data_IF_324537619850
#
_entry.id   IF_324537619850
#
_cell.length_a   1.000
_cell.length_b   1.000
_cell.length_c   1.000
_cell.angle_alpha   90.00
_cell.angle_beta   90.00
_cell.angle_gamma   90.00
#
_symmetry.space_group_name_H-M   'P 1'
#
loop_
_entity.id
_entity.type
_entity.pdbx_description
1 polymer ?
#
# COMPACT_ATOMS: atom_id res chain seq x y z
N UNK A 1 -14.35 8.74 5.34
CA UNK A 1 -12.62 8.73 5.37
C UNK A 1 -12.77 10.21 5.14
N UNK A 2 -11.44 10.94 6.24
CA UNK A 2 -10.89 12.03 6.26
C UNK A 2 -11.34 13.53 5.20
N UNK A 3 -10.97 13.37 4.48
CA UNK A 3 -11.15 13.60 3.28
C UNK A 3 -12.61 14.34 2.97
N UNK A 4 -13.15 13.70 3.14
CA UNK A 4 -14.82 14.25 2.92
C UNK A 4 -15.18 14.63 4.16
N UNK A 5 -14.80 14.52 5.14
CA UNK A 5 -14.93 15.10 6.36
C UNK A 5 -14.43 16.55 6.43
N UNK A 6 -13.61 16.53 6.09
CA UNK A 6 -12.51 17.95 6.41
C UNK A 6 -12.97 18.84 5.31
N UNK A 7 -13.12 18.57 3.89
CA UNK A 7 -12.97 19.32 2.70
C UNK A 7 -14.78 19.35 2.51
N UNK A 8 -15.74 18.29 2.41
CA UNK A 8 -16.96 18.81 1.77
C UNK A 8 -17.34 20.26 2.94
N UNK A 9 -17.49 20.40 3.93
CA UNK A 9 -18.07 21.84 4.59
C UNK A 9 -17.56 23.16 3.93
N UNK A 10 -16.53 23.02 3.34
CA UNK A 10 -15.91 24.12 2.40
C UNK A 10 -16.30 24.44 1.08
N UNK A 11 -16.80 22.96 0.33
CA UNK A 11 -17.12 22.93 -0.95
C UNK A 11 -18.33 23.99 -1.16
N UNK A 12 -18.21 24.84 -2.00
CA UNK A 12 -19.46 26.42 -2.49
C UNK A 12 -20.37 25.76 -3.71
N UNK A 13 -21.51 26.55 -3.35
CA UNK A 13 -22.65 25.43 -4.13
C UNK A 13 -22.17 25.83 -5.77
N UNK A 14 -22.55 24.84 -6.25
CA UNK A 14 -22.38 24.41 -7.96
C UNK A 14 -21.13 23.91 -8.28
N UNK A 15 -19.91 23.61 -6.93
CA UNK A 15 -18.96 23.25 -7.66
C UNK A 15 -19.08 21.08 -6.68
N UNK A 16 -18.60 20.42 -8.17
CA UNK A 16 -18.77 18.92 -7.94
C UNK A 16 -17.79 18.78 -7.32
N UNK A 17 -17.54 18.21 -5.91
CA UNK A 17 -16.48 17.43 -5.25
C UNK A 17 -16.38 15.39 -5.13
N UNK A 18 -15.78 15.55 -5.89
CA UNK A 18 -15.60 13.96 -5.94
C UNK A 18 -14.05 12.93 -5.82
N UNK A 19 -13.92 12.60 -4.93
CA UNK A 19 -12.41 12.22 -4.29
C UNK A 19 -11.88 10.94 -5.52
N UNK A 20 -10.96 11.20 -5.10
CA UNK A 20 -10.08 10.16 -6.28
C UNK A 20 -8.86 9.62 -5.51
N UNK A 21 -8.31 8.65 -5.63
CA UNK A 21 -7.00 8.12 -5.31
C UNK A 21 -6.34 6.83 -6.47
N UNK A 22 -5.82 7.58 -6.89
CA UNK A 22 -4.77 6.85 -8.13
C UNK A 22 -3.68 5.96 -7.01
N UNK A 23 -3.78 4.41 -7.63
CA UNK A 23 -2.97 3.51 -6.78
C UNK A 23 -1.93 3.24 -7.53
N UNK A 24 -1.12 4.49 -7.17
CA UNK A 24 0.52 4.22 -8.21
C UNK A 24 1.15 5.13 -7.57
N UNK A 25 1.98 5.20 -7.47
CA UNK A 25 3.52 5.75 -6.31
C UNK A 25 4.71 5.37 -6.54
N UNK A 26 5.99 6.28 -5.89
CA UNK A 26 6.96 5.37 -5.64
C UNK A 26 7.44 5.89 -4.50
N UNK A 27 8.56 5.19 -3.61
CA UNK A 27 9.11 6.09 -2.34
C UNK A 27 9.74 7.76 -2.53
N UNK A 28 10.05 7.98 -3.88
CA UNK A 28 10.29 9.44 -3.84
C UNK A 28 9.04 10.32 -3.99
N UNK A 29 9.40 11.80 -3.48
CA UNK A 29 8.42 12.90 -3.33
C UNK A 29 8.92 14.02 -4.40
N UNK A 30 8.21 15.13 -4.09
CA UNK A 30 9.08 16.23 -5.05
C UNK A 30 8.51 16.14 -6.63
N UNK A 31 8.07 17.22 -7.42
CA UNK A 31 7.90 17.17 -8.91
C UNK A 31 9.12 17.04 -9.20
N UNK A 32 10.17 16.86 -9.28
CA UNK A 32 11.39 16.13 -9.94
C UNK A 32 11.12 14.51 -9.87
N UNK A 33 10.54 14.10 -9.30
CA UNK A 33 10.01 12.36 -9.18
C UNK A 33 8.81 12.39 -10.23
N UNK A 34 8.44 12.88 -10.76
CA UNK A 34 7.12 12.87 -11.79
C UNK A 34 7.77 11.95 -12.95
N UNK A 35 6.89 11.49 -13.75
CA UNK A 35 6.75 11.31 -15.00
C UNK A 35 5.59 10.11 -15.97
N UNK A 36 5.52 10.15 -17.46
CA UNK A 36 4.41 10.16 -17.40
C UNK A 36 3.11 9.10 -17.70
N UNK A 37 4.35 7.49 -17.25
CA UNK A 37 3.60 6.25 -17.17
C UNK A 37 3.10 6.21 -16.01
N UNK A 38 3.43 7.12 -14.86
CA UNK A 38 3.19 6.67 -13.84
C UNK A 38 2.07 5.88 -13.20
N UNK A 39 0.99 6.29 -14.16
CA UNK A 39 -0.61 5.97 -13.88
C UNK A 39 -1.17 4.49 -14.91
N UNK A 40 -0.13 4.29 -15.90
CA UNK A 40 -0.60 3.24 -17.01
C UNK A 40 -0.96 2.06 -16.25
N UNK A 41 -1.69 1.19 -16.53
CA UNK A 41 -2.16 -0.04 -15.92
C UNK A 41 -2.29 0.00 -14.08
N UNK A 42 -2.31 1.15 -13.51
CA UNK A 42 -2.73 1.75 -12.56
C UNK A 42 -4.05 1.84 -11.89
N UNK A 43 -4.68 1.25 -11.17
CA UNK A 43 -5.86 1.42 -10.80
C UNK A 43 -6.29 2.56 -9.57
N UNK A 44 -7.30 3.48 -10.49
CA UNK A 44 -7.77 4.88 -9.53
C UNK A 44 -8.83 4.57 -9.01
N UNK A 45 -9.06 4.87 -7.75
CA UNK A 45 -10.31 4.53 -7.24
C UNK A 45 -10.79 5.35 -6.55
N UNK A 46 -12.81 6.05 -7.42
CA UNK A 46 -13.43 7.41 -6.77
C UNK A 46 -14.12 6.85 -5.77
N UNK A 47 -14.19 7.82 -4.61
CA UNK A 47 -15.35 7.48 -3.57
C UNK A 47 -16.76 8.42 -3.59
N UNK A 48 -17.29 8.85 -4.83
CA UNK A 48 -18.05 9.66 -4.81
C UNK A 48 -19.42 9.84 -3.73
N UNK A 49 -19.73 10.79 -2.82
CA UNK A 49 -20.97 11.10 -2.24
C UNK A 49 -22.33 10.67 -2.90
N UNK A 50 -22.95 10.03 -2.13
CA UNK A 50 -24.35 9.52 -2.47
C UNK A 50 -25.00 9.98 -3.49
N UNK A 51 -25.04 11.33 -3.41
CA UNK A 51 -25.58 12.65 -3.90
C UNK A 51 -24.44 13.08 -5.20
N UNK A 52 -23.32 12.60 -5.56
CA UNK A 52 -22.45 13.57 -6.46
C UNK A 52 -23.19 13.32 -7.87
N UNK A 53 -23.22 14.43 -8.22
CA UNK A 53 -23.46 14.57 -9.78
C UNK A 53 -22.77 13.67 -10.85
N UNK A 54 -23.98 12.67 -11.65
CA UNK A 54 -23.24 11.38 -12.42
C UNK A 54 -22.49 11.66 -13.66
N UNK A 55 -22.82 13.02 -14.13
CA UNK A 55 -22.08 13.19 -15.10
C UNK A 55 -20.86 14.08 -14.69
N UNK A 56 -20.28 14.78 -13.47
CA UNK A 56 -19.53 14.81 -13.23
C UNK A 56 -18.60 13.86 -12.24
N UNK A 57 -19.29 12.66 -12.35
CA UNK A 57 -18.25 11.37 -12.17
C UNK A 57 -17.93 10.76 -13.32
N UNK A 58 -18.75 10.67 -14.42
CA UNK A 58 -18.15 10.04 -15.49
C UNK A 58 -17.40 10.75 -16.21
N UNK A 59 -17.27 12.26 -15.82
CA UNK A 59 -16.36 13.25 -16.16
C UNK A 59 -14.73 12.84 -15.74
N UNK A 60 -14.66 12.57 -14.80
CA UNK A 60 -13.20 12.32 -13.91
C UNK A 60 -13.12 10.52 -13.90
N UNK A 61 -14.18 9.84 -14.99
CA UNK A 61 -13.76 8.52 -14.90
C UNK A 61 -13.13 8.68 -16.23
N UNK A 62 -13.24 9.47 -17.02
CA UNK A 62 -12.78 9.41 -18.48
C UNK A 62 -11.19 10.06 -18.55
N UNK A 63 -11.42 11.45 -17.47
CA UNK A 63 -10.05 11.53 -16.97
C UNK A 63 -9.09 10.44 -16.78
N UNK A 64 -9.29 10.08 -15.72
CA UNK A 64 -8.49 8.88 -15.30
C UNK A 64 -7.98 7.48 -16.36
N UNK A 65 -8.73 7.70 -16.75
CA UNK A 65 -9.05 6.26 -17.65
C UNK A 65 -8.09 6.65 -19.05
N UNK A 66 -8.03 8.13 -19.80
CA UNK A 66 -7.47 9.06 -20.47
C UNK A 66 -5.71 8.94 -19.99
N UNK A 67 -5.57 9.03 -18.67
CA UNK A 67 -4.11 8.68 -18.20
C UNK A 67 -4.12 7.69 -17.91
N UNK A 68 -4.33 6.45 -18.66
CA UNK A 68 -4.26 5.00 -18.53
C UNK A 68 -4.60 4.08 -17.36
N UNK A 69 -5.32 5.02 -16.41
CA UNK A 69 -5.81 4.31 -14.82
C UNK A 69 -7.15 3.01 -15.88
N UNK A 70 -7.25 2.10 -15.20
CA UNK A 70 -8.34 1.31 -14.35
C UNK A 70 -9.26 2.12 -13.42
N UNK A 71 -10.83 2.61 -13.46
CA UNK A 71 -10.87 3.34 -12.87
C UNK A 71 -12.39 2.50 -11.80
N UNK A 72 -12.16 2.77 -10.53
CA UNK A 72 -12.94 2.07 -10.12
C UNK A 72 -13.72 2.84 -9.05
N UNK A 73 -14.98 2.23 -8.40
CA UNK A 73 -15.76 3.27 -7.63
C UNK A 73 -16.01 2.30 -6.48
N UNK A 74 -16.15 2.69 -4.99
CA UNK A 74 -16.51 2.44 -4.23
C UNK A 74 -16.75 3.46 -2.88
N UNK A 75 -17.60 3.03 -2.14
CA UNK A 75 -17.70 3.77 -0.47
C UNK A 75 -16.16 4.43 -0.01
N UNK A 76 -16.10 5.30 0.52
CA UNK A 76 -15.16 6.15 1.58
C UNK A 76 -14.94 4.93 2.55
N UNK A 77 -15.03 4.02 3.10
CA UNK A 77 -15.41 3.24 4.23
C UNK A 77 -14.94 2.51 3.59
N UNK A 78 -15.22 2.13 2.71
CA UNK A 78 -14.74 0.71 2.02
C UNK A 78 -12.99 0.52 1.29
N UNK A 79 -13.08 1.41 0.69
CA UNK A 79 -11.85 2.59 0.45
C UNK A 79 -10.71 1.99 1.84
N UNK A 80 -11.08 2.86 2.33
CA UNK A 80 -10.34 3.15 3.77
C UNK A 80 -9.88 1.80 4.14
N UNK A 81 -11.14 0.94 4.62
CA UNK A 81 -10.55 -0.65 4.98
C UNK A 81 -9.51 -1.32 4.09
N UNK A 82 -10.06 -1.21 2.73
CA UNK A 82 -9.05 -2.18 1.71
C UNK A 82 -7.50 -1.89 1.51
N UNK A 83 -7.35 -0.04 1.60
CA UNK A 83 -6.33 0.51 1.77
C UNK A 83 -5.28 0.19 2.75
N UNK A 84 -6.39 -0.24 4.38
CA UNK A 84 -5.31 -0.70 5.41
C UNK A 84 -4.37 -1.69 5.78
N UNK A 85 -5.27 -2.93 4.88
CA UNK A 85 -5.12 -3.98 4.56
C UNK A 85 -3.51 -3.79 3.37
N UNK A 86 -3.57 -3.33 2.01
CA UNK A 86 -3.22 -3.72 1.19
C UNK A 86 -2.13 -2.26 0.96
N UNK A 87 -1.94 -1.77 1.87
CA UNK A 87 -0.91 -0.37 1.53
C UNK A 87 -0.39 -0.20 3.28
N UNK A 88 -1.62 0.80 3.70
CA UNK A 88 -1.00 0.91 5.19
C UNK A 88 -0.27 -0.22 6.19
N UNK A 89 -1.04 -1.27 6.37
CA UNK A 89 -0.58 -2.43 7.56
C UNK A 89 1.05 -2.83 6.61
N UNK A 90 1.13 -2.59 5.27
CA UNK A 90 2.55 -3.23 4.98
C UNK A 90 3.41 -1.92 5.16
N UNK A 91 2.96 -0.62 5.30
CA UNK A 91 4.09 0.19 5.61
C UNK A 91 4.32 0.30 6.83
N UNK A 92 3.60 -0.05 7.82
CA UNK A 92 3.68 -0.15 8.93
C UNK A 92 4.58 -0.93 9.63
N UNK A 93 4.23 -2.04 9.28
CA UNK A 93 5.46 -2.95 9.44
C UNK A 93 6.80 -3.26 8.85
N UNK A 94 7.13 -2.18 7.63
CA UNK A 94 8.10 -1.93 7.27
C UNK A 94 8.84 -0.82 8.29
N UNK A 95 8.32 0.06 8.68
CA UNK A 95 8.52 0.75 9.64
C UNK A 95 9.08 0.27 10.81
N UNK A 96 8.42 -0.40 11.29
CA UNK A 96 8.59 -1.59 12.43
C UNK A 96 10.09 -2.31 12.91
N UNK A 97 9.89 -3.08 11.89
CA UNK A 97 11.11 -4.09 10.94
C UNK A 97 12.47 -3.04 11.06
N UNK A 98 12.33 -2.11 10.43
CA UNK A 98 13.45 -1.07 10.62
C UNK A 98 14.04 -0.85 11.50
N UNK A 99 12.98 -0.50 12.28
CA UNK A 99 13.60 0.44 13.62
C UNK A 99 13.66 -0.50 14.67
N UNK A 100 13.25 -1.80 14.50
CA UNK A 100 13.74 -3.31 15.40
C UNK A 100 14.80 -3.44 15.06
N UNK A 101 15.46 -3.45 13.94
CA UNK A 101 16.56 -3.79 13.58
C UNK A 101 17.89 -2.80 14.04
N UNK A 102 17.54 -1.26 13.95
CA UNK A 102 18.42 -0.79 13.84
C UNK A 102 18.81 -0.50 15.89
N UNK A 103 17.45 -0.86 16.50
CA UNK A 103 18.21 -0.57 18.28
C UNK A 103 18.57 -1.76 18.41
N UNK A 104 18.91 -3.20 17.21
CA UNK A 104 19.89 -4.46 17.66
C UNK A 104 20.92 -3.83 17.09
N UNK A 105 20.92 -2.97 16.46
CA UNK A 105 22.44 -2.89 15.72
C UNK A 105 22.86 -1.88 16.82
N UNK A 106 22.79 -1.50 17.52
CA UNK A 106 23.80 -0.78 18.58
C UNK A 106 23.81 -1.62 19.61
N UNK A 107 23.65 -2.91 19.37
CA UNK A 107 24.18 -4.41 20.21
C UNK A 107 25.50 -4.53 19.60
N UNK A 108 25.32 -4.67 18.22
CA UNK A 108 26.45 -5.66 17.26
C UNK A 108 27.46 -4.96 15.86
N UNK A 109 26.75 -3.27 16.06
CA UNK A 109 27.72 -2.37 15.19
C UNK A 109 28.50 -2.71 13.66
N UNK A 110 27.56 -3.79 13.08
CA UNK A 110 27.66 -3.47 11.67
C UNK A 110 27.11 -4.38 10.77
N UNK A 111 26.30 -5.17 10.91
CA UNK A 111 25.66 -6.78 11.02
C UNK A 111 24.64 -6.74 9.73
N UNK A 112 23.72 -5.57 10.60
CA UNK A 112 22.46 -5.08 10.02
C UNK A 112 22.42 -4.40 8.40
N UNK A 113 23.07 -3.80 7.85
CA UNK A 113 23.57 -3.03 6.94
C UNK A 113 24.59 -4.08 6.29
N UNK A 114 25.47 -5.26 6.46
CA UNK A 114 26.06 -5.72 5.92
C UNK A 114 25.11 -7.29 5.69
N UNK A 115 24.02 -7.35 6.47
CA UNK A 115 23.86 -8.60 5.83
C UNK A 115 21.92 -8.44 5.46
N UNK A 116 21.75 -7.31 5.01
CA UNK A 116 20.56 -6.65 4.45
C UNK A 116 20.36 -7.02 2.88
N UNK A 117 20.07 -8.77 3.54
CA UNK A 117 19.80 -9.46 2.08
C UNK A 117 18.22 -9.29 1.55
N UNK A 118 17.88 -9.58 0.43
CA UNK A 118 16.74 -8.94 -0.12
C UNK A 118 15.30 -8.58 0.40
N UNK A 119 15.02 -9.41 1.39
CA UNK A 119 13.94 -9.31 2.02
C UNK A 119 13.98 -8.34 2.90
N UNK A 120 14.90 -8.04 3.85
CA UNK A 120 15.35 -6.67 4.78
C UNK A 120 14.96 -5.61 3.82
N UNK A 121 15.90 -5.71 2.40
CA UNK A 121 16.43 -4.60 1.53
C UNK A 121 14.57 -3.69 1.33
N UNK A 122 13.76 -4.85 0.81
CA UNK A 122 12.44 -4.39 0.14
C UNK A 122 11.59 -3.61 1.45
N UNK A 123 11.54 -3.99 2.67
CA UNK A 123 11.53 -3.19 3.82
C UNK A 123 11.69 -1.83 3.86
N UNK A 124 13.02 -1.57 4.03
CA UNK A 124 14.02 -0.17 3.98
C UNK A 124 13.26 0.61 3.00
N UNK A 125 13.14 0.18 1.74
CA UNK A 125 13.05 0.94 0.61
C UNK A 125 11.40 1.18 0.89
N UNK A 126 10.62 0.64 1.53
CA UNK A 126 9.09 0.95 1.92
C UNK A 126 9.51 1.98 3.12
N UNK A 127 10.01 1.32 4.09
CA UNK A 127 10.56 2.52 5.12
C UNK A 127 10.73 3.90 4.82
N UNK A 128 11.60 4.20 3.34
CA UNK A 128 12.07 5.31 3.21
C UNK A 128 11.09 6.25 3.20
N UNK A 129 9.56 5.71 2.54
CA UNK A 129 8.88 6.84 2.36
C UNK A 129 8.57 8.09 3.07
N UNK A 130 7.94 9.40 2.62
CA UNK A 130 7.68 10.26 3.50
C UNK A 130 6.80 10.30 4.67
N UNK A 131 7.58 10.74 6.01
CA UNK A 131 7.14 10.58 6.89
C UNK A 131 5.75 11.62 7.37
N UNK A 132 5.83 12.69 6.28
CA UNK A 132 4.84 13.71 6.89
C UNK A 132 3.51 13.09 6.48
N UNK A 133 3.73 12.73 5.03
CA UNK A 133 2.57 11.84 4.56
C UNK A 133 2.22 10.32 5.38
N UNK A 134 3.04 9.60 5.70
CA UNK A 134 2.59 8.51 6.54
C UNK A 134 2.35 8.42 7.70
N UNK A 135 2.33 9.54 8.35
CA UNK A 135 2.30 10.27 9.93
C UNK A 135 1.17 10.61 9.60
N UNK A 136 0.36 11.27 8.64
CA UNK A 136 -1.45 11.65 8.00
C UNK A 136 -1.81 10.45 7.38
N UNK A 137 -1.71 9.93 7.01
CA UNK A 137 -1.92 8.18 6.58
C UNK A 137 -2.58 7.85 7.75
N UNK A 138 -1.80 7.35 8.99
CA UNK A 138 -2.26 6.67 10.23
C UNK A 138 -2.72 7.43 11.06
N UNK A 139 -2.90 8.90 11.05
CA UNK A 139 -4.04 9.67 11.43
C UNK A 139 -5.26 9.78 10.77
N UNK A 140 -5.22 10.40 10.08
CA UNK A 140 -6.68 9.61 9.11
C UNK A 140 -7.52 8.81 8.83
N UNK A 141 -6.94 7.61 8.95
CA UNK A 141 -7.36 6.07 8.92
C UNK A 141 -7.76 5.28 9.76
N UNK A 142 -7.22 5.85 11.22
CA UNK A 142 -6.38 5.19 12.15
C UNK A 142 -7.24 4.13 12.84
N UNK A 143 -9.18 3.70 12.65
CA UNK A 143 -9.63 3.13 13.12
C UNK A 143 -9.53 1.58 12.29
N UNK A 144 -9.64 1.87 10.80
CA UNK A 144 -9.28 0.55 10.01
C UNK A 144 -8.14 0.23 9.83
N UNK A 145 -6.95 1.18 10.38
CA UNK A 145 -5.26 0.65 10.25
C UNK A 145 -5.25 -0.79 12.21
N UNK A 146 -5.83 0.04 12.86
CA UNK A 146 -5.75 -0.43 14.22
C UNK A 146 -6.83 -1.52 13.40
N UNK A 147 -7.90 -1.98 13.57
CA UNK A 147 -8.66 -2.92 13.07
C UNK A 147 -7.78 -3.99 12.30
N UNK A 148 -6.35 -3.72 11.40
CA UNK A 148 -6.08 -4.68 10.77
C UNK A 148 -5.14 -5.21 11.25
N UNK A 149 -4.24 -4.12 12.04
CA UNK A 149 -3.14 -4.51 12.56
C UNK A 149 -3.86 -5.23 14.13
N UNK A 150 -4.54 -5.59 14.58
CA UNK A 150 -4.88 -6.38 15.58
C UNK A 150 -5.19 -7.62 14.77
N UNK A 151 -5.81 -8.05 13.88
CA UNK A 151 -5.78 -9.61 13.07
C UNK A 151 -4.37 -9.81 12.89
N UNK A 152 -3.26 -9.04 11.91
CA UNK A 152 -2.05 -9.30 12.07
C UNK A 152 -1.64 -10.04 12.99
N UNK A 153 -1.71 -8.99 14.20
CA UNK A 153 -1.08 -9.58 15.86
C UNK A 153 -1.46 -10.17 16.58
N UNK A 154 -2.72 -10.96 15.98
CA UNK A 154 -3.39 -12.65 16.35
C UNK A 154 -2.56 -13.61 15.76
N UNK A 155 -2.75 -13.13 14.11
CA UNK A 155 -1.80 -14.19 13.22
C UNK A 155 -0.23 -14.27 13.05
N UNK A 156 0.08 -13.38 13.74
CA UNK A 156 1.52 -13.27 13.87
C UNK A 156 2.13 -13.68 14.92
N UNK A 157 1.33 -13.80 16.80
CA UNK A 157 1.35 -14.72 17.40
C UNK A 157 1.06 -16.32 17.84
N UNK A 158 -0.18 -16.14 16.50
CA UNK A 158 -0.32 -17.99 16.44
C UNK A 158 1.05 -18.31 15.47
N UNK A 159 1.57 -17.74 14.54
CA UNK A 159 3.17 -18.18 13.62
C UNK A 159 4.12 -18.05 14.94
N UNK A 160 4.12 -17.79 16.29
CA UNK A 160 5.10 -17.40 17.20
C UNK A 160 5.22 -18.83 17.76
N UNK A 161 3.72 -19.30 18.70
CA UNK A 161 3.53 -20.58 18.40
C UNK A 161 3.73 -21.65 18.18
N UNK A 162 3.30 -21.93 16.39
CA UNK A 162 3.70 -22.72 15.42
C UNK A 162 5.58 -22.83 15.52
N UNK A 163 6.22 -21.64 15.86
CA UNK A 163 7.77 -22.12 16.07
C UNK A 163 8.29 -22.40 16.86
N UNK A 164 7.83 -22.36 17.99
CA UNK A 164 7.88 -22.39 19.69
C UNK A 164 7.77 -23.88 19.53
N UNK A 165 6.78 -24.80 18.94
CA UNK A 165 6.24 -26.03 19.31
C UNK A 165 6.90 -26.97 18.15
N UNK A 166 7.50 -26.10 17.29
CA UNK A 166 7.81 -27.00 16.28
C UNK A 166 6.57 -27.73 15.26
N UNK A 167 5.39 -27.10 15.12
CA UNK A 167 4.57 -26.84 14.40
C UNK A 167 4.88 -26.70 12.71
N UNK A 168 5.54 -27.77 11.79
CA UNK A 168 6.04 -27.35 10.89
C UNK A 168 4.71 -27.67 9.86
N UNK A 169 3.78 -28.43 10.29
CA UNK A 169 2.70 -28.55 9.44
C UNK A 169 1.93 -27.57 9.29
N UNK A 170 1.72 -26.48 9.84
CA UNK A 170 0.67 -25.08 9.95
C UNK A 170 1.74 -24.31 9.07
N UNK A 171 3.02 -23.82 9.80
CA UNK A 171 3.88 -23.33 9.00
C UNK A 171 3.76 -23.56 7.68
N UNK A 172 4.54 -24.59 6.64
CA UNK A 172 4.29 -25.43 5.73
C UNK A 172 2.53 -25.15 4.96
N UNK A 173 1.89 -25.21 5.30
CA UNK A 173 0.28 -24.79 5.08
C UNK A 173 0.00 -22.92 5.07
N UNK A 174 0.64 -22.36 5.67
CA UNK A 174 0.28 -20.99 5.38
C UNK A 174 1.32 -20.25 4.53
N UNK A 175 2.71 -20.99 4.10
CA UNK A 175 3.37 -20.42 3.20
C UNK A 175 3.09 -20.86 1.95
N UNK A 176 2.16 -21.86 1.55
CA UNK A 176 1.81 -22.43 0.31
C UNK A 176 0.60 -21.66 -0.19
N UNK A 177 -0.30 -21.05 0.98
CA UNK A 177 -1.36 -20.45 0.67
C UNK A 177 -0.96 -18.80 0.59
N UNK A 178 0.21 -18.40 1.03
CA UNK A 178 1.00 -17.04 0.60
C UNK A 178 1.22 -16.64 -0.89
N UNK A 179 2.22 -18.55 -1.21
CA UNK A 179 2.93 -18.30 -2.59
C UNK A 179 1.41 -18.48 -3.47
N UNK A 180 0.11 -18.66 -3.22
CA UNK A 180 -0.94 -18.89 -4.04
C UNK A 180 -1.50 -17.32 -4.53
N UNK A 181 -1.52 -16.66 -3.56
CA UNK A 181 -1.87 -15.08 -3.72
C UNK A 181 -0.88 -14.29 -4.33
N UNK A 182 0.64 -14.83 -4.30
CA UNK A 182 1.60 -13.89 -4.44
C UNK A 182 1.21 -14.16 -6.66
N UNK A 183 0.98 -15.54 -6.60
CA UNK A 183 1.08 -15.69 -8.06
C UNK A 183 -0.71 -15.28 -8.67
N UNK A 184 -1.74 -15.07 -8.25
CA UNK A 184 -2.73 -13.87 -8.35
C UNK A 184 -2.47 -13.03 -8.94
N UNK A 185 -1.66 -12.32 -8.08
CA UNK A 185 -1.05 -10.50 -8.08
C UNK A 185 -0.70 -11.02 -9.22
N UNK A 186 0.43 -11.67 -9.72
CA UNK A 186 1.08 -11.71 -11.22
C UNK A 186 0.35 -11.96 -12.15
N UNK A 187 -0.57 -13.24 -11.97
CA UNK A 187 -2.07 -13.04 -13.06
C UNK A 187 -2.46 -11.71 -13.28
N UNK A 188 -2.78 -11.05 -12.38
CA UNK A 188 -3.69 -9.70 -12.51
C UNK A 188 -2.76 -8.64 -13.23
N UNK A 189 -1.54 -8.81 -13.54
CA UNK A 189 -0.82 -7.90 -14.14
C UNK A 189 -0.23 -7.02 -13.45
N UNK A 190 -0.41 -7.42 -11.92
CA UNK A 190 -0.63 -6.07 -11.40
C UNK A 190 1.38 -6.21 -11.08
N UNK A 191 1.83 -7.28 -10.76
CA UNK A 191 3.65 -7.27 -11.03
C UNK A 191 3.87 -8.46 -11.80
N UNK A 192 5.34 -8.46 -11.76
CA UNK A 192 6.18 -9.67 -12.75
C UNK A 192 6.68 -10.82 -12.51
N UNK A 193 6.69 -11.72 -13.44
CA UNK A 193 6.97 -12.71 -12.66
C UNK A 193 8.71 -13.05 -12.88
N UNK A 194 9.27 -12.41 -12.91
CA UNK A 194 10.78 -12.03 -13.08
C UNK A 194 11.30 -11.86 -12.07
N UNK A 195 12.17 -12.54 -11.02
CA UNK A 195 13.38 -12.50 -10.50
C UNK A 195 13.83 -11.11 -10.00
N UNK A 196 13.69 -10.63 -8.59
CA UNK A 196 13.94 -9.04 -7.90
C UNK A 196 12.84 -8.44 -8.77
N UNK A 197 11.43 -8.71 -9.11
CA UNK A 197 10.39 -7.77 -9.55
C UNK A 197 10.99 -7.12 -10.49
N UNK A 198 11.88 -8.01 -11.64
CA UNK A 198 12.38 -7.62 -12.95
C UNK A 198 13.40 -6.30 -12.82
N UNK A 199 13.85 -6.12 -11.73
CA UNK A 199 14.89 -5.62 -10.92
C UNK A 199 16.44 -5.94 -11.49
N UNK A 200 16.81 -4.70 -12.23
CA UNK A 200 18.37 -5.05 -12.86
C UNK A 200 17.96 -5.49 -14.23
N UNK A 201 17.37 -5.50 -15.13
CA UNK A 201 16.80 -5.89 -16.43
C UNK A 201 17.47 -4.47 -17.46
N UNK A 202 18.41 -4.69 -18.30
CA UNK A 202 18.33 -3.16 -19.17
C UNK A 202 16.61 -3.01 -19.28
N UNK A 203 16.54 -2.10 -19.48
CA UNK A 203 15.14 -1.47 -20.10
C UNK A 203 15.25 -1.54 -21.40
N UNK A 204 14.42 -2.04 -22.35
CA UNK A 204 14.45 -2.56 -23.67
C UNK A 204 14.15 -1.03 -24.57
N UNK A 205 15.54 -0.61 -25.23
CA UNK A 205 15.61 0.06 -26.24
C UNK A 205 14.27 0.45 -26.88
#
# INVERSE_FOLDING_TARGET
GAVVRDVSPYVPDGVHFIPGHPIAGTEQSGPESGFAELFINRWCILTPPHDANPAAVTKLEAFWTACGSNVETMTPEHHDLVLAITSHLPHLIAYNIVATAADLEEVTDTEVIKYSAGGFRDFTRIAASDPTMWRDVFLNNKDAVLETLGRFSEDLSALQRAIRWGDGEMLFNLFTRSREIRRGIVAAGQDTAAPDFGRGQPKSQ
#
